data_IF_972680668912
#
_entry.id   IF_972680668912
#
_cell.length_a   1.000
_cell.length_b   1.000
_cell.length_c   1.000
_cell.angle_alpha   90.00
_cell.angle_beta   90.00
_cell.angle_gamma   90.00
#
_symmetry.space_group_name_H-M   'P 1'
#
loop_
_entity.id
_entity.type
_entity.pdbx_description
1 polymer ?
#
# COMPACT_ATOMS: atom_id res chain seq x y z
N UNK A 1 -10.79 6.19 19.23
CA UNK A 1 -10.04 5.52 18.42
C UNK A 1 -10.38 5.19 16.46
N UNK A 2 -10.32 5.94 16.06
CA UNK A 2 -11.09 5.91 14.59
C UNK A 2 -9.83 4.57 14.19
N UNK A 3 -10.59 3.31 13.75
CA UNK A 3 -10.42 2.19 13.24
C UNK A 3 -9.53 2.89 11.64
N UNK A 4 -8.44 2.94 11.44
CA UNK A 4 -8.10 3.08 9.90
C UNK A 4 -8.73 2.09 9.39
N UNK A 5 -9.87 2.20 8.74
CA UNK A 5 -10.47 1.11 7.94
C UNK A 5 -9.52 0.42 6.64
N UNK A 6 -8.67 -0.43 6.99
CA UNK A 6 -7.76 -0.64 6.15
C UNK A 6 -8.54 -1.52 5.19
N UNK A 7 -8.95 -0.70 3.82
CA UNK A 7 -10.42 -1.43 2.69
C UNK A 7 -9.67 -3.10 2.73
N UNK A 8 -10.87 -3.42 2.50
CA UNK A 8 -10.56 -4.78 1.87
C UNK A 8 -10.46 -5.13 0.19
N UNK A 9 -8.88 -5.09 -0.19
CA UNK A 9 -8.42 -4.93 -1.40
C UNK A 9 -8.34 -6.59 -2.10
N UNK A 10 -8.97 -6.71 -3.38
CA UNK A 10 -8.04 -8.06 -3.95
C UNK A 10 -7.06 -7.56 -4.45
N UNK A 11 -6.14 -8.38 -4.54
CA UNK A 11 -4.70 -7.85 -5.27
C UNK A 11 -4.42 -8.76 -6.68
N UNK A 12 -4.37 -8.31 -7.44
CA UNK A 12 -3.75 -8.97 -8.76
C UNK A 12 -2.99 -10.24 -8.77
N UNK A 13 -3.31 -11.22 -9.16
CA UNK A 13 -2.92 -11.98 -9.58
C UNK A 13 -1.47 -12.00 -10.49
N UNK A 14 -0.03 -13.23 -10.18
CA UNK A 14 1.46 -12.63 -10.95
C UNK A 14 2.00 -11.36 -10.62
N UNK A 15 1.77 -10.80 -9.58
CA UNK A 15 2.63 -9.76 -8.77
C UNK A 15 2.79 -9.94 -7.59
N UNK A 16 3.66 -9.84 -7.14
CA UNK A 16 4.45 -9.56 -5.79
C UNK A 16 4.60 -7.91 -5.02
N UNK A 17 4.89 -8.26 -3.30
CA UNK A 17 5.50 -6.72 -3.20
C UNK A 17 6.70 -6.28 -3.84
N UNK A 18 7.47 -6.66 -3.75
CA UNK A 18 8.62 -5.54 -5.11
C UNK A 18 7.93 -5.34 -6.23
N UNK A 19 7.02 -5.49 -6.77
CA UNK A 19 6.25 -4.75 -8.06
C UNK A 19 5.74 -3.33 -8.07
N UNK A 20 5.38 -3.58 -6.94
CA UNK A 20 4.82 -2.21 -6.10
C UNK A 20 5.81 -0.69 -6.40
N UNK A 21 7.44 -1.42 -6.23
CA UNK A 21 8.69 -0.53 -6.33
C UNK A 21 8.59 0.52 -4.99
N UNK A 22 8.39 0.15 -4.05
CA UNK A 22 7.72 1.17 -3.14
C UNK A 22 9.29 1.89 -2.65
N UNK A 23 8.96 3.24 -2.46
CA UNK A 23 10.40 3.85 -2.55
C UNK A 23 10.15 5.55 -1.43
N UNK A 24 10.81 5.57 -0.31
CA UNK A 24 10.84 6.85 -0.35
C UNK A 24 11.65 7.87 -1.22
N UNK A 25 10.59 8.89 -1.59
CA UNK A 25 10.94 9.96 -2.61
C UNK A 25 11.19 11.21 -1.58
N UNK A 26 12.01 12.26 -1.94
CA UNK A 26 12.05 13.40 -1.21
C UNK A 26 10.82 14.32 -0.20
N UNK A 27 11.31 14.49 0.78
CA UNK A 27 9.84 15.09 1.60
C UNK A 27 9.10 14.36 2.41
N UNK A 28 9.62 13.47 2.34
CA UNK A 28 9.02 11.75 3.46
C UNK A 28 7.92 11.35 2.78
N UNK A 29 7.78 11.79 1.03
CA UNK A 29 6.78 10.74 0.50
C UNK A 29 6.94 9.79 0.28
N UNK A 30 5.80 9.07 -0.12
CA UNK A 30 6.20 7.47 -0.69
C UNK A 30 6.21 7.34 -2.15
N UNK A 31 6.64 6.93 -2.86
CA UNK A 31 6.43 6.83 -4.77
C UNK A 31 6.43 5.13 -4.39
N UNK A 32 5.46 4.70 -5.74
CA UNK A 32 5.38 3.45 -6.03
C UNK A 32 4.71 3.57 -7.71
N UNK A 33 4.64 2.20 -8.01
CA UNK A 33 3.53 1.81 -8.98
C UNK A 33 2.53 2.24 -9.34
N UNK A 34 2.43 3.52 -10.32
CA UNK A 34 0.66 3.84 -10.39
C UNK A 34 -0.03 3.24 -11.29
N UNK A 35 0.73 2.15 -12.10
CA UNK A 35 0.16 1.81 -13.23
C UNK A 35 -0.17 0.44 -12.65
N UNK A 36 0.54 -0.20 -11.41
CA UNK A 36 -0.23 -1.03 -10.39
C UNK A 36 -1.22 -0.88 -9.81
N UNK A 37 -0.97 0.46 -9.16
CA UNK A 37 -2.31 1.11 -8.14
C UNK A 37 -3.82 1.49 -9.31
N UNK A 38 -3.35 1.66 -10.63
CA UNK A 38 -4.61 1.48 -11.31
C UNK A 38 -5.08 0.25 -11.79
N UNK A 39 -4.58 -0.76 -11.53
CA UNK A 39 -5.18 -2.18 -12.10
C UNK A 39 -5.19 -2.49 -10.77
N UNK A 40 -5.21 -2.16 -9.55
CA UNK A 40 -5.82 -2.72 -8.15
C UNK A 40 -6.89 -2.09 -8.13
N UNK A 41 -7.47 -0.79 -8.58
CA UNK A 41 -8.26 -0.12 -8.54
C UNK A 41 -9.60 -1.02 -9.47
N UNK A 42 -8.77 -0.96 -11.19
CA UNK A 42 -9.97 -1.94 -11.75
C UNK A 42 -10.56 -2.91 -11.19
N UNK A 43 -9.56 -3.79 -10.75
CA UNK A 43 -9.99 -5.39 -10.40
C UNK A 43 -10.65 -5.03 -9.05
N UNK A 44 -11.01 -4.23 -8.16
CA UNK A 44 -11.78 -3.63 -7.22
C UNK A 44 -12.74 -2.37 -7.58
N UNK A 45 -13.17 -2.27 -8.64
CA UNK A 45 -14.12 -0.95 -8.70
C UNK A 45 -14.33 0.06 -8.56
N UNK A 46 -12.58 -0.07 -8.05
CA UNK A 46 -12.23 1.76 -7.84
C UNK A 46 -12.36 2.85 -9.21
N UNK A 47 -12.68 3.99 -8.89
CA UNK A 47 -12.38 5.29 -9.74
C UNK A 47 -11.08 5.33 -9.25
N UNK A 48 -9.65 5.31 -10.63
CA UNK A 48 -8.87 5.72 -9.72
C UNK A 48 -8.54 6.88 -10.05
N UNK A 49 -9.49 7.71 -10.82
CA UNK A 49 -9.52 9.48 -10.52
C UNK A 49 -9.89 10.25 -9.37
N UNK A 50 -10.84 9.32 -8.56
CA UNK A 50 -11.64 9.60 -7.32
C UNK A 50 -10.21 9.23 -6.22
N UNK A 51 -9.10 8.43 -6.36
CA UNK A 51 -8.08 7.45 -5.51
C UNK A 51 -6.79 9.04 -6.03
N UNK A 52 -6.55 9.06 -7.27
CA UNK A 52 -5.75 10.38 -6.95
C UNK A 52 -5.86 11.72 -6.15
N UNK A 53 -7.60 12.01 -6.06
CA UNK A 53 -7.70 13.07 -5.07
C UNK A 53 -7.21 12.97 -3.90
N UNK A 54 -7.97 11.63 -3.67
CA UNK A 54 -7.54 11.10 -1.90
C UNK A 54 -7.14 9.54 -1.62
N UNK A 55 -5.45 9.88 -2.00
CA UNK A 55 -4.82 8.27 -2.25
C UNK A 55 -4.59 7.58 -0.70
N UNK A 56 -4.86 8.14 -0.25
CA UNK A 56 -4.58 7.96 1.94
C UNK A 56 -4.49 6.56 1.89
N UNK A 57 -6.51 6.43 2.50
CA UNK A 57 -6.63 5.32 2.59
C UNK A 57 -6.37 4.05 1.29
N UNK A 58 -6.68 4.21 -0.14
CA UNK A 58 -6.36 3.19 -0.81
C UNK A 58 -5.17 2.83 -0.81
N UNK A 59 -4.16 4.02 -0.97
CA UNK A 59 -2.46 3.30 -1.03
C UNK A 59 -2.40 2.66 0.59
N UNK A 60 -2.32 3.10 1.62
CA UNK A 60 -2.45 2.71 2.97
C UNK A 60 -2.98 1.16 3.51
N UNK A 61 -4.12 1.18 2.13
CA UNK A 61 -4.43 -0.22 1.82
C UNK A 61 -3.97 -1.49 1.20
N UNK A 62 -3.53 -0.75 0.28
CA UNK A 62 -2.44 -1.64 -0.34
C UNK A 62 -1.43 -1.72 0.09
N UNK A 63 -0.43 -0.86 0.63
CA UNK A 63 1.16 -1.40 1.29
C UNK A 63 0.77 -2.48 2.61
N UNK A 64 -0.18 -2.17 3.02
CA UNK A 64 -0.46 -2.92 4.26
C UNK A 64 -0.84 -4.58 3.99
N UNK A 65 -1.93 -4.90 2.58
CA UNK A 65 -2.29 -5.47 2.15
C UNK A 65 -1.08 -6.63 1.86
N UNK A 66 -0.55 -5.84 1.19
CA UNK A 66 1.06 -6.43 0.05
C UNK A 66 2.21 -6.93 1.23
N UNK A 67 2.11 -6.11 1.87
CA UNK A 67 3.62 -6.31 3.01
C UNK A 67 2.88 -7.25 3.79
N UNK A 68 1.49 -7.86 4.17
CA UNK A 68 0.90 -8.91 5.01
C UNK A 68 1.27 -10.22 4.64
N UNK A 69 0.89 -10.29 2.92
CA UNK A 69 0.91 -11.34 2.07
C UNK A 69 2.22 -11.70 1.75
N UNK A 70 3.53 -10.78 1.50
CA UNK A 70 4.58 -11.06 1.45
C UNK A 70 5.42 -11.46 2.83
N UNK A 71 5.34 -10.87 3.63
CA UNK A 71 5.86 -11.82 4.65
C UNK A 71 5.05 -13.19 5.13
N UNK A 72 3.81 -13.40 5.17
CA UNK A 72 3.41 -14.60 5.04
C UNK A 72 3.98 -15.37 4.17
N UNK A 73 4.58 -15.28 2.82
CA UNK A 73 4.72 -16.24 1.96
C UNK A 73 6.25 -16.05 2.33
N UNK A 74 6.58 -15.71 3.34
CA UNK A 74 8.32 -16.13 3.72
C UNK A 74 9.41 -14.74 3.17
N UNK A 75 8.75 -13.87 2.46
CA UNK A 75 9.45 -12.76 2.04
C UNK A 75 10.30 -11.73 3.57
N UNK A 76 11.30 -11.24 3.05
CA UNK A 76 11.98 -10.92 3.96
C UNK A 76 11.51 -9.48 4.54
N UNK A 77 11.73 -8.58 5.85
CA UNK A 77 10.69 -7.67 5.92
C UNK A 77 11.78 -6.29 4.89
N UNK A 78 10.74 -5.63 4.94
CA UNK A 78 11.00 -4.20 4.33
C UNK A 78 11.29 -3.00 4.94
N UNK A 79 12.40 -2.11 5.08
CA UNK A 79 13.05 -1.38 6.19
C UNK A 79 11.79 0.06 5.92
N UNK A 80 11.39 0.38 4.87
CA UNK A 80 10.65 1.17 4.57
C UNK A 80 9.14 0.86 5.21
N UNK A 81 8.49 -0.21 4.84
CA UNK A 81 7.49 -0.91 5.66
C UNK A 81 7.13 -0.98 7.16
N UNK A 82 8.31 -1.31 8.11
CA UNK A 82 8.75 -1.26 9.35
C UNK A 82 8.95 0.06 9.96
N UNK A 83 9.34 1.05 9.11
CA UNK A 83 9.04 2.35 9.16
C UNK A 83 8.23 3.20 9.39
N UNK A 84 7.53 2.75 8.38
CA UNK A 84 6.08 3.50 8.40
C UNK A 84 4.82 2.83 9.26
N UNK A 85 5.14 1.39 9.55
CA UNK A 85 4.09 0.76 10.95
C UNK A 85 5.13 1.33 12.04
N UNK A 86 6.15 1.39 12.35
CA UNK A 86 6.34 2.26 13.36
C UNK A 86 5.82 3.64 13.71
N UNK A 87 5.69 4.15 12.90
CA UNK A 87 5.08 6.14 12.78
C UNK A 87 4.02 5.78 13.01
N UNK A 88 2.98 5.27 12.05
CA UNK A 88 1.71 4.98 12.85
C UNK A 88 1.23 4.68 14.18
N UNK A 89 2.22 4.34 14.78
CA UNK A 89 2.00 3.75 16.15
C UNK A 89 2.32 5.00 17.27
N UNK A 90 3.10 5.64 16.74
CA UNK A 90 3.74 7.09 17.77
C UNK A 90 3.54 8.07 17.63
N UNK A 91 1.88 7.92 16.41
CA UNK A 91 1.02 9.31 16.32
C UNK A 91 -0.17 8.85 17.80
N UNK A 92 0.39 9.01 19.11
CA UNK A 92 -0.39 8.81 20.26
C UNK A 92 -0.77 9.97 21.45
#
# INVERSE_FOLDING_TARGET
MPTDSVLTLKLPEGYSFADLKVRRCDDDAIDLDMDLVKLICSINGLNFHKVLQNPGPVITSILTLWYKSHLAEGGAPDALMEELKSQGQRLN
#
